data_IF_419116518348
#
_entry.id   IF_419116518348
#
_cell.length_a   1.000
_cell.length_b   1.000
_cell.length_c   1.000
_cell.angle_alpha   90.00
_cell.angle_beta   90.00
_cell.angle_gamma   90.00
#
_symmetry.space_group_name_H-M   'P 1'
#
loop_
_entity.id
_entity.type
_entity.pdbx_description
1 polymer ?
#
# COMPACT_ATOMS: atom_id res chain seq x y z
N UNK A 1 -8.22 -21.42 -1.61
CA UNK A 1 -8.81 -19.81 -1.82
C UNK A 1 -8.45 -19.33 -2.37
N UNK A 2 -9.19 -18.86 -3.27
CA UNK A 2 -8.51 -17.86 -4.90
C UNK A 2 -9.26 -16.39 -3.83
N UNK A 3 -8.31 -15.85 -3.06
CA UNK A 3 -8.67 -14.42 -2.83
C UNK A 3 -8.71 -14.03 -4.07
N UNK A 4 -10.01 -13.46 -4.24
CA UNK A 4 -10.06 -12.34 -5.19
C UNK A 4 -9.51 -11.12 -4.93
N UNK A 5 -8.40 -10.81 -5.71
CA UNK A 5 -7.99 -9.42 -5.37
C UNK A 5 -8.89 -8.17 -5.99
N UNK A 6 -8.69 -7.07 -4.84
CA UNK A 6 -9.57 -6.52 -5.37
C UNK A 6 -9.18 -5.58 -6.78
N UNK A 7 -9.89 -4.83 -7.36
CA UNK A 7 -10.22 -4.10 -8.40
C UNK A 7 -9.75 -2.81 -7.87
N UNK A 8 -9.08 -2.48 -9.07
CA UNK A 8 -8.85 -0.47 -8.81
C UNK A 8 -10.11 -0.28 -8.53
N UNK A 9 -11.38 0.24 -9.06
CA UNK A 9 -12.43 0.93 -9.02
C UNK A 9 -13.14 0.43 -7.74
N UNK A 10 -12.78 -0.86 -7.34
CA UNK A 10 -13.40 -1.26 -5.71
C UNK A 10 -12.47 -0.50 -4.87
N UNK A 11 -11.30 -0.59 -4.72
CA UNK A 11 -10.34 0.55 -3.86
C UNK A 11 -10.21 1.71 -4.08
N UNK A 12 -10.98 2.27 -5.05
CA UNK A 12 -11.17 4.11 -5.26
C UNK A 12 -12.75 4.05 -4.70
N UNK A 13 -13.56 3.66 -4.74
CA UNK A 13 -14.86 3.77 -4.21
C UNK A 13 -15.00 3.20 -2.81
N UNK A 14 -14.34 2.86 -2.07
CA UNK A 14 -13.99 2.24 -0.87
C UNK A 14 -13.68 3.40 0.23
N UNK A 15 -14.67 3.15 1.03
CA UNK A 15 -14.44 4.61 2.15
C UNK A 15 -13.30 4.59 3.11
N UNK A 16 -12.98 3.09 3.68
CA UNK A 16 -11.93 2.65 4.27
C UNK A 16 -10.87 2.94 3.76
N UNK A 17 -10.28 3.36 2.45
CA UNK A 17 -9.44 3.19 2.16
C UNK A 17 -8.61 4.94 1.90
N UNK A 18 -7.60 4.97 2.46
CA UNK A 18 -7.23 6.85 2.41
C UNK A 18 -7.32 7.68 1.16
N UNK A 19 -7.51 8.49 1.34
CA UNK A 19 -7.13 9.03 0.41
C UNK A 19 -5.88 9.07 -0.35
N UNK A 20 -4.49 9.02 0.56
CA UNK A 20 -3.56 9.03 0.22
C UNK A 20 -3.32 7.63 -0.98
N UNK A 21 -3.77 6.58 0.09
CA UNK A 21 -3.48 5.48 -1.13
C UNK A 21 -4.47 5.39 -2.07
N UNK A 22 -5.38 6.26 -2.27
CA UNK A 22 -5.69 6.27 -3.66
C UNK A 22 -5.46 6.87 -4.54
N UNK A 23 -4.74 7.99 -4.12
CA UNK A 23 -3.56 8.92 -5.11
C UNK A 23 -2.71 8.29 -5.77
N UNK A 24 -1.93 7.37 -5.00
CA UNK A 24 -1.05 6.58 -5.45
C UNK A 24 -1.24 5.36 -6.24
N UNK A 25 -2.56 4.42 -6.05
CA UNK A 25 -3.12 3.80 -6.82
C UNK A 25 -3.50 4.55 -8.47
N UNK A 26 -3.85 5.89 -8.43
CA UNK A 26 -4.45 6.37 -9.42
C UNK A 26 -3.02 6.96 -10.23
N UNK A 27 -1.91 7.25 -9.72
CA UNK A 27 -0.38 7.20 -10.64
C UNK A 27 0.36 6.51 -11.32
N UNK A 28 -0.20 5.16 -9.80
CA UNK A 28 0.94 4.04 -10.68
C UNK A 28 0.24 3.54 -11.44
N UNK A 29 -1.64 3.34 -11.92
CA UNK A 29 -2.10 2.47 -12.76
C UNK A 29 -1.98 2.92 -14.47
N UNK A 30 -1.14 4.04 -14.56
CA UNK A 30 -0.66 4.56 -16.09
C UNK A 30 0.36 3.79 -16.20
N UNK A 31 1.09 3.41 -15.01
CA UNK A 31 2.54 3.10 -15.65
C UNK A 31 3.11 1.45 -16.02
N UNK A 32 4.03 0.89 -16.01
CA UNK A 32 4.54 -0.36 -16.88
C UNK A 32 3.81 -1.17 -15.16
N UNK A 33 3.17 -1.95 -15.61
CA UNK A 33 2.41 -2.47 -13.76
C UNK A 33 3.23 -3.68 -12.94
N UNK A 34 4.31 -4.31 -13.91
CA UNK A 34 5.73 -4.59 -13.42
C UNK A 34 6.19 -3.65 -12.23
N UNK A 35 7.05 -2.53 -12.94
CA UNK A 35 7.61 -1.74 -12.02
C UNK A 35 6.62 -0.59 -10.77
N UNK A 36 5.18 -1.03 -11.37
CA UNK A 36 4.15 -0.28 -10.16
C UNK A 36 4.38 -1.45 -9.02
N UNK A 37 4.38 -2.88 -9.58
CA UNK A 37 4.30 -3.87 -8.60
C UNK A 37 5.29 -3.77 -7.65
N UNK A 38 6.65 -3.20 -8.28
CA UNK A 38 7.99 -3.28 -7.71
C UNK A 38 8.03 -2.38 -6.53
N UNK A 39 7.70 -1.23 -6.96
CA UNK A 39 7.47 -0.37 -6.24
C UNK A 39 6.52 0.01 -5.41
N UNK A 40 5.29 -0.86 -5.08
CA UNK A 40 4.59 -1.47 -4.39
C UNK A 40 4.95 -2.23 -2.66
N UNK A 41 6.03 -3.17 -3.51
CA UNK A 41 6.57 -3.96 -2.71
C UNK A 41 7.73 -3.02 -1.53
N UNK A 42 8.77 -2.23 -2.38
CA UNK A 42 9.78 -1.53 -1.27
C UNK A 42 9.09 -0.41 -0.99
N UNK A 43 7.57 0.34 -1.17
CA UNK A 43 6.90 1.01 -0.28
C UNK A 43 6.51 0.47 1.13
N UNK A 44 5.81 -0.84 0.91
CA UNK A 44 5.14 -1.81 1.75
C UNK A 44 6.53 -2.28 2.93
N UNK A 45 7.61 -2.74 2.03
CA UNK A 45 8.80 -2.66 3.14
C UNK A 45 9.36 -1.64 4.15
N UNK A 46 9.47 -0.42 3.47
CA UNK A 46 10.06 0.64 4.16
C UNK A 46 8.90 1.36 5.20
N UNK A 47 7.38 1.25 5.19
CA UNK A 47 6.37 1.36 6.07
C UNK A 47 6.39 0.66 6.90
N UNK A 48 6.48 -0.48 6.98
CA UNK A 48 6.92 -2.13 7.77
C UNK A 48 7.89 -1.56 8.69
N UNK A 49 8.88 -1.69 8.23
CA UNK A 49 10.23 -1.39 9.13
C UNK A 49 9.63 -0.19 9.97
N UNK A 50 9.32 0.92 9.44
CA UNK A 50 8.98 2.24 9.82
C UNK A 50 7.79 2.14 11.21
N UNK A 51 6.35 1.39 11.08
CA UNK A 51 6.03 0.82 11.90
C UNK A 51 6.73 -0.13 12.92
N UNK A 52 7.33 -0.89 12.68
CA UNK A 52 7.78 -2.15 13.68
C UNK A 52 8.99 -0.70 14.89
N UNK A 53 9.63 -0.10 14.00
CA UNK A 53 10.66 0.60 14.88
C UNK A 53 9.68 1.79 15.68
N UNK A 54 8.71 2.37 15.41
CA UNK A 54 7.76 3.29 16.38
C UNK A 54 7.44 2.90 17.12
N UNK A 55 6.52 1.28 17.31
CA UNK A 55 6.66 0.68 17.97
C UNK A 55 7.33 -0.49 19.44
N UNK A 56 8.22 -0.11 18.64
CA UNK A 56 9.73 -0.69 19.46
C UNK A 56 9.97 0.53 20.80
N UNK A 57 10.31 1.94 19.65
CA UNK A 57 10.29 3.39 20.60
C UNK A 57 9.20 3.27 21.20
N UNK A 58 8.03 2.66 21.80
CA UNK A 58 6.76 3.24 22.18
C UNK A 58 6.81 2.31 23.46
N UNK A 59 7.50 1.23 23.24
CA UNK A 59 6.81 0.09 24.17
C UNK A 59 8.20 -0.10 25.42
N UNK A 60 9.09 0.28 24.71
CA UNK A 60 10.81 -0.06 25.88
C UNK A 60 11.30 -1.57 25.18
N UNK A 61 12.77 -1.99 25.61
CA UNK A 61 12.87 -3.40 25.18
C UNK A 61 12.41 -4.20 26.19
#
# INVERSE_FOLDING_TARGET
MTSQRPSLEALLNDPSVSYPLKAVLLVWWSRDPLDAANDAAALATVMGDRAVSLLEQRHGP
#
